data_IF_844125864568
#
_entry.id   IF_844125864568
#
_cell.length_a   1.000
_cell.length_b   1.000
_cell.length_c   1.000
_cell.angle_alpha   90.00
_cell.angle_beta   90.00
_cell.angle_gamma   90.00
#
_symmetry.space_group_name_H-M   'P 1'
#
loop_
_entity.id
_entity.type
_entity.pdbx_description
1 polymer ?
#
# COMPACT_ATOMS: atom_id res chain seq x y z
N UNK A 1 -20.08 -10.23 -20.90
CA UNK A 1 -20.06 -9.74 -19.68
C UNK A 1 -21.22 -8.26 -19.37
N UNK A 2 -21.62 -8.94 -18.27
CA UNK A 2 -22.70 -8.12 -17.79
C UNK A 2 -22.31 -6.40 -17.45
N UNK A 3 -22.63 -5.38 -18.32
CA UNK A 3 -22.11 -4.35 -18.03
C UNK A 3 -22.25 -4.06 -16.31
N UNK A 4 -21.35 -3.52 -15.97
CA UNK A 4 -21.86 -3.51 -14.35
C UNK A 4 -22.50 -2.41 -14.47
N UNK A 5 -23.86 -1.96 -13.09
CA UNK A 5 -24.35 -0.93 -13.28
C UNK A 5 -23.48 0.20 -12.26
N UNK A 6 -23.78 0.80 -13.14
CA UNK A 6 -23.32 2.51 -13.13
C UNK A 6 -22.87 3.36 -11.28
N UNK A 7 -24.55 2.96 -10.86
CA UNK A 7 -24.98 3.73 -9.23
C UNK A 7 -24.10 2.58 -8.83
N UNK A 8 -24.23 0.89 -8.79
CA UNK A 8 -23.32 0.16 -7.80
C UNK A 8 -22.10 0.18 -8.09
N UNK A 9 -21.37 0.78 -8.89
CA UNK A 9 -19.90 0.86 -9.45
C UNK A 9 -19.46 1.95 -8.17
N UNK A 10 -20.01 3.30 -8.32
CA UNK A 10 -19.76 4.30 -7.72
C UNK A 10 -19.68 4.26 -6.19
N UNK A 11 -20.96 3.66 -5.86
CA UNK A 11 -21.25 2.99 -4.20
C UNK A 11 -19.72 2.44 -4.25
N UNK A 12 -19.13 1.26 -4.64
CA UNK A 12 -18.32 0.46 -4.41
C UNK A 12 -16.97 1.52 -4.22
N UNK A 13 -17.01 2.52 -5.77
CA UNK A 13 -15.35 3.15 -5.57
C UNK A 13 -15.56 3.98 -4.76
N UNK A 14 -16.95 4.69 -3.88
CA UNK A 14 -16.32 5.53 -2.90
C UNK A 14 -16.19 4.76 -1.23
N UNK A 15 -16.72 3.61 -1.67
CA UNK A 15 -16.41 2.64 -0.31
C UNK A 15 -15.13 1.95 -0.22
N UNK A 16 -14.34 1.80 -1.58
CA UNK A 16 -12.72 1.68 -1.26
C UNK A 16 -11.85 2.86 -0.86
N UNK A 17 -12.54 4.17 -1.27
CA UNK A 17 -11.82 5.49 -0.87
C UNK A 17 -11.80 5.75 0.69
N UNK A 18 -13.27 5.25 1.02
CA UNK A 18 -13.07 5.33 2.64
C UNK A 18 -12.63 4.42 3.48
N UNK A 19 -12.91 3.13 2.87
CA UNK A 19 -11.65 2.33 3.66
C UNK A 19 -10.13 2.90 3.50
N UNK A 20 -9.60 3.30 3.02
CA UNK A 20 -8.22 3.94 2.51
C UNK A 20 -8.42 4.94 3.32
N UNK A 21 -9.29 5.58 3.61
CA UNK A 21 -8.92 7.21 4.64
C UNK A 21 -9.25 6.42 5.91
N UNK A 22 -9.94 5.45 6.24
CA UNK A 22 -9.73 5.30 7.72
C UNK A 22 -8.83 4.18 8.05
N UNK A 23 -8.51 3.49 6.86
CA UNK A 23 -6.92 2.68 7.30
C UNK A 23 -5.90 3.94 7.29
N UNK A 24 -5.49 4.98 6.52
CA UNK A 24 -5.15 6.20 6.90
C UNK A 24 -4.78 7.06 8.40
N UNK A 25 -6.19 7.22 8.49
CA UNK A 25 -6.31 7.59 10.02
C UNK A 25 -6.21 6.88 10.93
N UNK A 26 -5.67 5.60 11.05
CA UNK A 26 -5.26 4.78 11.56
C UNK A 26 -3.78 4.55 12.27
N UNK A 27 -3.39 4.67 10.77
CA UNK A 27 -1.92 4.63 10.36
C UNK A 27 -1.15 5.80 11.55
N UNK A 28 -1.65 7.46 10.99
CA UNK A 28 -1.48 8.21 11.66
C UNK A 28 -1.35 8.42 13.21
N UNK A 29 -3.01 7.86 13.92
CA UNK A 29 -2.66 8.02 14.93
C UNK A 29 -2.15 7.14 15.95
N UNK A 30 -1.51 5.88 15.21
CA UNK A 30 -0.75 4.83 15.47
C UNK A 30 0.93 5.60 15.60
N UNK A 31 0.91 6.25 15.16
CA UNK A 31 2.49 6.46 14.56
C UNK A 31 3.09 7.42 15.95
N UNK A 32 4.61 7.31 15.99
CA UNK A 32 5.48 7.96 17.20
C UNK A 32 6.60 9.01 16.89
N UNK A 33 6.32 8.96 15.58
CA UNK A 33 7.15 10.10 14.30
C UNK A 33 6.27 11.53 14.32
N UNK A 34 6.88 12.54 14.47
CA UNK A 34 6.42 13.66 13.93
C UNK A 34 6.25 13.57 12.68
N UNK A 35 7.26 13.47 11.57
CA UNK A 35 7.23 12.81 10.34
C UNK A 35 5.57 12.34 9.88
N UNK A 36 5.17 11.17 10.32
CA UNK A 36 4.43 10.78 9.57
C UNK A 36 3.20 11.32 10.96
N UNK A 37 2.72 11.64 12.13
CA UNK A 37 1.64 12.05 12.42
C UNK A 37 1.35 13.74 12.62
N UNK A 38 2.29 14.53 12.42
CA UNK A 38 2.05 15.83 11.82
C UNK A 38 2.56 15.90 10.33
N UNK A 39 3.66 15.61 9.78
CA UNK A 39 3.90 15.42 8.62
C UNK A 39 3.29 14.78 7.51
N UNK A 40 2.51 13.81 8.28
CA UNK A 40 1.26 13.29 7.52
C UNK A 40 2.21 12.66 6.11
N UNK A 41 3.72 11.87 5.93
CA UNK A 41 4.24 11.95 5.19
C UNK A 41 4.16 9.98 4.94
N UNK A 42 3.03 9.78 4.93
CA UNK A 42 2.32 8.18 4.60
C UNK A 42 1.44 8.56 3.50
N UNK A 43 1.04 7.05 2.98
CA UNK A 43 -0.02 6.45 2.24
C UNK A 43 -0.46 5.38 2.29
N UNK A 44 -2.14 5.22 2.17
CA UNK A 44 -2.17 4.13 1.74
C UNK A 44 -2.91 3.86 0.94
N UNK A 45 -3.12 2.13 0.44
CA UNK A 45 -4.57 2.56 -0.72
C UNK A 45 -5.19 0.20 -0.70
N UNK A 46 -5.61 0.37 -1.30
CA UNK A 46 -6.92 -0.92 -1.44
C UNK A 46 -6.13 -0.83 -3.46
N UNK A 47 -6.03 -2.47 -3.19
CA UNK A 47 -5.56 -2.56 -4.69
C UNK A 47 -6.57 -4.10 -4.94
N UNK A 48 -6.42 -4.45 -6.42
CA UNK A 48 -6.93 -5.38 -6.50
C UNK A 48 -6.24 -6.91 -7.07
N UNK A 49 -6.49 -7.69 -7.43
CA UNK A 49 -6.08 -9.00 -7.62
C UNK A 49 -4.85 -8.96 -8.39
N UNK A 50 -4.61 -7.84 -9.42
CA UNK A 50 -3.24 -7.29 -10.20
C UNK A 50 -2.69 -6.73 -9.81
N UNK A 51 -2.68 -5.83 -8.31
CA UNK A 51 -2.03 -4.87 -8.08
C UNK A 51 -2.50 -3.76 -8.66
N UNK A 52 -3.66 -3.50 -9.01
CA UNK A 52 -4.05 -1.75 -9.56
C UNK A 52 -4.86 -1.24 -8.36
N UNK A 53 -4.86 0.20 -8.40
CA UNK A 53 -5.75 0.71 -7.67
C UNK A 53 -7.14 0.93 -7.39
N UNK A 54 -7.28 0.46 -6.34
CA UNK A 54 -8.85 0.64 -6.21
C UNK A 54 -9.40 1.54 -5.39
N UNK A 55 -8.95 1.71 -4.30
CA UNK A 55 -8.94 3.49 -3.49
C UNK A 55 -7.58 3.63 -2.91
N UNK A 56 -7.40 4.68 -2.51
CA UNK A 56 -6.22 5.24 -2.17
C UNK A 56 -6.57 6.66 -1.40
N UNK A 57 -6.04 6.82 -0.13
CA UNK A 57 -6.00 7.76 1.13
C UNK A 57 -5.34 9.27 0.31
N UNK A 58 -5.94 10.79 0.74
CA UNK A 58 -4.59 11.24 0.17
C UNK A 58 -3.39 11.58 0.55
N UNK A 59 -2.67 11.90 0.40
CA UNK A 59 -1.28 11.33 0.89
C UNK A 59 -0.31 12.16 0.25
N UNK A 60 1.15 12.46 0.25
CA UNK A 60 2.14 12.96 -0.77
C UNK A 60 1.95 12.60 -1.84
N UNK A 61 1.78 13.52 -3.23
CA UNK A 61 1.71 13.00 -4.72
C UNK A 61 2.88 12.13 -4.93
N UNK A 62 4.32 12.30 -4.32
CA UNK A 62 5.54 11.48 -4.39
C UNK A 62 5.18 10.10 -4.02
N UNK A 63 4.24 9.58 -3.60
CA UNK A 63 3.76 8.01 -3.10
C UNK A 63 2.59 7.46 -4.24
N UNK A 64 2.06 8.55 -4.56
CA UNK A 64 1.00 8.02 -5.90
C UNK A 64 1.35 6.99 -6.60
N UNK A 65 1.06 5.98 -6.82
CA UNK A 65 1.01 5.07 -7.54
C UNK A 65 2.39 3.87 -6.85
N UNK A 66 3.31 4.42 -6.40
CA UNK A 66 4.43 3.32 -5.34
C UNK A 66 3.83 2.06 -5.17
N UNK A 67 2.51 2.37 -4.11
CA UNK A 67 2.27 1.23 -3.68
C UNK A 67 1.75 0.04 -4.63
N UNK A 68 0.72 0.86 -6.29
CA UNK A 68 1.04 -0.06 -7.11
C UNK A 68 2.09 -1.34 -7.40
N UNK A 69 3.01 -0.37 -7.63
CA UNK A 69 4.26 -0.59 -8.35
C UNK A 69 5.34 -1.75 -7.38
N UNK A 70 4.89 -1.44 -5.96
CA UNK A 70 5.59 -2.01 -5.54
C UNK A 70 5.17 -3.78 -5.06
N UNK A 71 3.53 -3.75 -5.02
CA UNK A 71 2.84 -5.32 -5.27
C UNK A 71 3.34 -6.00 -6.89
N UNK A 72 2.85 -4.81 -7.83
CA UNK A 72 3.49 -5.91 -8.74
C UNK A 72 4.62 -6.12 -9.54
N UNK A 73 5.80 -5.41 -9.17
CA UNK A 73 7.50 -5.39 -8.73
C UNK A 73 7.32 -7.04 -7.99
N UNK A 74 7.09 -7.13 -6.77
CA UNK A 74 7.46 -8.69 -6.01
C UNK A 74 6.19 -9.37 -6.70
N UNK A 75 5.56 -8.95 -7.27
CA UNK A 75 4.81 -10.23 -8.22
C UNK A 75 5.23 -10.67 -9.56
N UNK A 76 6.19 -9.93 -9.96
CA UNK A 76 6.91 -10.12 -11.27
C UNK A 76 7.96 -11.49 -10.72
N UNK A 77 8.62 -11.00 -9.86
CA UNK A 77 9.93 -11.40 -9.13
C UNK A 77 9.59 -12.80 -8.64
N UNK A 78 8.37 -12.70 -8.17
CA UNK A 78 8.15 -14.46 -7.01
C UNK A 78 6.72 -14.97 -7.79
N UNK A 79 6.59 -14.35 -8.72
CA UNK A 79 5.05 -15.10 -9.16
C UNK A 79 3.74 -14.11 -8.23
N UNK A 80 2.90 -14.76 -8.69
CA UNK A 80 1.41 -14.29 -8.19
C UNK A 80 0.73 -15.50 -7.05
N UNK A 81 1.47 -16.57 -7.36
CA UNK A 81 1.04 -17.57 -6.36
C UNK A 81 1.79 -17.91 -5.47
N UNK A 82 2.84 -16.98 -5.24
CA UNK A 82 3.88 -16.70 -4.10
C UNK A 82 3.24 -15.70 -3.05
N UNK A 83 2.12 -15.81 -3.16
CA UNK A 83 1.13 -14.89 -2.17
C UNK A 83 0.22 -15.53 -1.50
N UNK A 84 0.37 -16.18 -0.01
CA UNK A 84 -0.41 -16.91 0.77
C UNK A 84 -1.04 -15.83 1.55
N UNK A 85 -2.38 -16.69 2.45
CA UNK A 85 -3.31 -15.80 3.01
C UNK A 85 -2.57 -15.96 4.34
N UNK A 86 -2.46 -14.88 4.84
CA UNK A 86 -1.85 -14.49 6.35
C UNK A 86 -0.19 -13.82 6.09
N UNK A 87 0.20 -13.86 4.55
CA UNK A 87 1.70 -13.25 4.53
C UNK A 87 1.34 -11.42 4.95
N UNK A 88 2.75 -11.07 5.22
CA UNK A 88 3.05 -9.58 5.25
C UNK A 88 4.09 -9.28 4.22
N UNK A 89 4.09 -8.24 3.66
CA UNK A 89 5.25 -8.13 2.94
C UNK A 89 5.84 -6.94 3.44
N UNK A 90 6.98 -6.57 3.46
CA UNK A 90 7.88 -5.68 4.57
C UNK A 90 8.86 -5.52 2.99
N UNK A 91 8.97 -4.02 2.68
CA UNK A 91 9.69 -3.58 1.29
C UNK A 91 10.18 -2.06 1.76
N UNK A 92 11.53 -1.67 1.36
CA UNK A 92 12.43 -0.41 1.63
C UNK A 92 13.64 -0.62 0.78
N UNK A 93 13.59 -1.09 -0.58
CA UNK A 93 14.43 -1.39 -1.60
C UNK A 93 13.92 -0.14 -2.55
N UNK A 94 15.10 0.99 -2.41
CA UNK A 94 14.98 2.15 -3.32
C UNK A 94 15.05 2.08 -5.12
N UNK A 95 15.36 0.88 -5.00
CA UNK A 95 15.56 0.64 -6.58
C UNK A 95 14.62 0.29 -7.46
N UNK A 96 13.79 -0.78 -6.27
CA UNK A 96 12.54 -1.26 -6.81
C UNK A 96 11.45 -0.40 -6.63
N UNK A 97 11.29 -0.24 -5.79
CA UNK A 97 10.21 0.63 -5.45
C UNK A 97 9.88 2.40 -5.00
N UNK A 98 11.10 3.08 -5.19
CA UNK A 98 12.22 4.03 -5.20
C UNK A 98 11.55 5.05 -4.24
N UNK A 99 12.22 6.41 -3.82
CA UNK A 99 12.14 6.96 -3.13
C UNK A 99 13.36 7.29 -2.01
N UNK A 100 13.09 6.80 -1.03
CA UNK A 100 14.51 6.90 0.41
C UNK A 100 14.23 5.11 0.80
N UNK A 101 15.64 4.83 1.39
CA UNK A 101 15.65 3.63 2.08
C UNK A 101 14.48 3.94 3.66
N UNK A 102 14.61 4.78 4.22
CA UNK A 102 13.40 5.47 4.96
C UNK A 102 12.08 4.95 4.47
N UNK A 103 11.30 4.55 3.41
CA UNK A 103 9.77 4.76 2.87
C UNK A 103 9.80 3.31 2.85
N UNK A 104 9.48 2.86 3.77
CA UNK A 104 9.17 1.61 4.15
C UNK A 104 7.55 1.46 3.49
N UNK A 105 7.38 0.53 2.57
CA UNK A 105 5.82 -0.11 2.23
C UNK A 105 5.83 -1.56 2.86
N UNK A 106 4.58 -1.74 3.25
CA UNK A 106 4.06 -2.73 4.06
C UNK A 106 2.81 -3.20 3.26
N UNK A 107 2.70 -4.63 2.47
CA UNK A 107 1.34 -4.83 2.24
C UNK A 107 1.00 -6.52 2.56
N UNK A 108 -0.19 -6.51 2.10
CA UNK A 108 -0.67 -8.20 2.95
C UNK A 108 -1.91 -8.60 1.71
N UNK A 109 -1.93 -9.77 1.35
CA UNK A 109 -2.65 -10.20 -0.19
C UNK A 109 -3.91 -10.56 1.01
N UNK A 110 -5.17 -10.38 0.03
CA UNK A 110 -6.70 -10.24 0.93
C UNK A 110 -6.92 -11.39 -0.19
N UNK A 111 -7.18 -12.64 0.65
CA UNK A 111 -8.25 -13.13 0.12
C UNK A 111 -9.72 -13.80 0.34
N UNK A 112 -10.34 -14.05 -0.45
CA UNK A 112 -11.77 -14.14 -0.56
C UNK A 112 -12.38 -15.65 -0.47
N UNK A 113 -12.87 -17.00 -0.16
CA UNK A 113 -13.08 -18.10 -1.11
C UNK A 113 -11.69 -18.96 -1.00
N UNK A 114 -11.09 -18.54 -0.50
CA UNK A 114 -9.09 -18.94 -0.87
C UNK A 114 -9.08 -18.17 -2.48
N UNK A 115 -9.66 -17.38 -2.87
CA UNK A 115 -8.96 -16.62 -3.99
C UNK A 115 -8.37 -15.38 -3.63
N UNK A 116 -7.16 -15.25 -4.47
CA UNK A 116 -6.89 -13.58 -4.12
C UNK A 116 -7.70 -12.55 -4.63
N UNK A 117 -7.91 -11.67 -3.32
CA UNK A 117 -8.94 -10.53 -3.89
C UNK A 117 -8.96 -9.17 -4.63
N UNK A 118 -7.23 -9.14 -4.02
CA UNK A 118 -6.64 -8.25 -3.80
C UNK A 118 -5.28 -7.80 -2.52
N UNK A 119 -5.08 -6.39 -2.27
CA UNK A 119 -4.30 -6.56 -1.12
C UNK A 119 -4.60 -5.12 -0.64
N UNK A 120 -3.91 -4.87 0.79
CA UNK A 120 -3.89 -3.78 1.37
C UNK A 120 -2.12 -3.48 1.55
N UNK A 121 -1.85 -2.59 1.17
CA UNK A 121 -1.19 -1.32 1.50
C UNK A 121 -0.58 -0.55 1.74
N UNK A 122 -0.04 -0.22 2.45
CA UNK A 122 0.93 1.05 3.67
C UNK A 122 2.25 1.66 3.17
N UNK A 123 2.27 2.99 3.35
CA UNK A 123 3.92 3.36 2.89
C UNK A 123 3.76 4.17 3.83
N UNK A 124 5.18 4.60 4.49
CA UNK A 124 5.10 5.44 5.28
C UNK A 124 6.84 6.07 5.77
N UNK A 125 7.16 7.21 6.03
CA UNK A 125 8.80 7.57 6.08
C UNK A 125 8.74 7.09 7.66
N UNK A 126 10.22 6.81 7.57
CA UNK A 126 10.75 6.39 9.06
C UNK A 126 12.08 7.03 9.22
N UNK A 127 11.86 7.37 10.40
CA UNK A 127 13.16 8.34 10.88
C UNK A 127 14.35 7.67 10.74
N UNK A 128 13.93 6.06 11.32
CA UNK A 128 15.55 5.45 11.71
C UNK A 128 14.99 3.96 11.04
N UNK A 129 16.02 3.32 9.99
CA UNK A 129 15.41 2.16 9.58
C UNK A 129 16.98 1.01 9.50
N UNK A 130 17.99 1.95 10.71
CA UNK A 130 19.23 0.97 11.05
C UNK A 130 20.37 0.93 10.39
N UNK A 131 20.34 2.34 9.62
CA UNK A 131 21.10 2.45 8.34
C UNK A 131 22.14 3.93 9.01
N UNK A 132 23.52 3.45 9.14
CA UNK A 132 23.79 4.56 9.53
C UNK A 132 24.82 5.35 7.99
N UNK A 133 24.83 6.48 7.74
CA UNK A 133 25.16 6.99 6.75
C UNK A 133 26.77 7.26 6.66
N UNK A 134 27.48 6.82 8.34
CA UNK A 134 28.71 7.16 8.27
C UNK A 134 29.34 5.64 8.29
N UNK A 135 28.65 4.91 7.98
CA UNK A 135 28.99 3.01 7.43
C UNK A 135 28.98 2.55 6.05
N UNK A 136 28.46 3.66 5.44
CA UNK A 136 28.21 3.43 3.75
C UNK A 136 29.40 4.07 3.38
#
# INVERSE_FOLDING_TARGET
MKKADPISTEIIRNAFISIAQDMNAVLIRSAYTPVIYEGKDCVVALLDEKGEVLGQSSGLPLFLGNLQVCVQETAKMYGWDYFKEGDIFFVNDSFFTGTHLNDITIFAPIFWNGNLAGFSASRAHWLDVGLSLIHI
#
